data_IF_469257784293
#
_entry.id   IF_469257784293
#
_cell.length_a   1.000
_cell.length_b   1.000
_cell.length_c   1.000
_cell.angle_alpha   90.00
_cell.angle_beta   90.00
_cell.angle_gamma   90.00
#
_symmetry.space_group_name_H-M   'P 1'
#
loop_
_entity.id
_entity.type
_entity.pdbx_description
1 polymer ?
#
# COMPACT_ATOMS: atom_id res chain seq x y z
N UNK A 1 40.98 18.19 -7.33
CA UNK A 1 38.93 18.41 -7.11
C UNK A 1 38.79 17.39 -8.35
N UNK A 2 38.36 15.79 -7.95
CA UNK A 2 37.58 15.17 -8.94
C UNK A 2 36.97 14.35 -8.24
N UNK A 3 36.94 13.86 -7.11
CA UNK A 3 36.68 13.00 -6.36
C UNK A 3 34.95 12.62 -5.30
N UNK A 4 34.57 14.19 -5.66
CA UNK A 4 33.64 14.10 -4.25
C UNK A 4 32.58 14.24 -5.20
N UNK A 5 32.24 14.97 -6.55
CA UNK A 5 31.00 15.21 -7.29
C UNK A 5 30.62 13.24 -7.43
N UNK A 6 31.11 12.52 -7.62
CA UNK A 6 30.65 11.18 -7.60
C UNK A 6 30.19 10.30 -6.38
N UNK A 7 30.68 10.52 -5.46
CA UNK A 7 29.79 10.32 -3.88
C UNK A 7 28.30 11.28 -3.95
N UNK A 8 28.31 11.97 -4.58
CA UNK A 8 27.24 12.98 -4.47
C UNK A 8 26.21 12.49 -5.34
N UNK A 9 26.61 12.08 -6.62
CA UNK A 9 25.88 11.53 -7.27
C UNK A 9 24.84 9.57 -7.13
N UNK A 10 26.34 9.12 -6.58
CA UNK A 10 25.81 8.22 -5.97
C UNK A 10 24.45 7.93 -5.16
N UNK A 11 24.27 9.04 -3.95
CA UNK A 11 23.71 8.82 -3.15
C UNK A 11 22.04 8.77 -3.95
N UNK A 12 21.81 9.45 -5.36
CA UNK A 12 20.65 9.70 -6.29
C UNK A 12 20.22 8.44 -6.73
N UNK A 13 21.30 7.34 -6.82
CA UNK A 13 21.18 6.67 -7.49
C UNK A 13 19.53 5.16 -6.81
N UNK A 14 19.80 5.58 -5.77
CA UNK A 14 18.88 4.13 -4.89
C UNK A 14 17.65 4.36 -5.47
N UNK A 15 16.87 5.81 -5.99
CA UNK A 15 15.69 6.12 -5.94
C UNK A 15 15.25 4.75 -7.29
N UNK A 16 15.55 4.03 -8.00
CA UNK A 16 15.12 3.20 -9.05
C UNK A 16 14.35 2.05 -8.15
N UNK A 17 14.32 1.63 -6.76
CA UNK A 17 14.55 0.39 -6.07
C UNK A 17 12.88 -0.15 -5.92
N UNK A 18 11.86 0.95 -5.67
CA UNK A 18 10.56 0.32 -5.61
C UNK A 18 9.76 1.31 -6.10
N UNK A 19 8.58 1.01 -6.66
CA UNK A 19 8.00 1.51 -7.70
C UNK A 19 6.78 1.19 -7.69
N UNK A 20 5.61 2.56 -7.58
CA UNK A 20 4.29 2.10 -7.45
C UNK A 20 3.68 2.49 -8.73
N UNK A 21 2.89 1.64 -9.12
CA UNK A 21 2.45 1.74 -10.83
C UNK A 21 0.75 1.51 -10.82
N UNK A 22 0.32 2.62 -10.76
CA UNK A 22 -1.13 3.18 -11.01
C UNK A 22 -1.63 2.50 -12.35
N UNK A 23 -2.40 1.76 -12.45
CA UNK A 23 -3.35 0.63 -13.75
C UNK A 23 -4.68 1.19 -13.70
N UNK A 24 -5.61 1.24 -12.77
CA UNK A 24 -6.72 2.06 -12.91
C UNK A 24 -7.13 2.62 -12.19
N UNK A 25 -7.91 3.75 -12.31
CA UNK A 25 -8.28 4.55 -11.54
C UNK A 25 -9.39 3.78 -10.08
N UNK A 26 -9.40 4.00 -9.22
CA UNK A 26 -10.05 3.13 -8.28
C UNK A 26 -11.22 3.97 -8.23
N UNK A 27 -12.55 3.14 -7.92
CA UNK A 27 -13.86 4.09 -7.66
C UNK A 27 -14.02 4.75 -6.53
N UNK A 28 -14.13 6.03 -6.44
CA UNK A 28 -14.18 6.50 -5.45
C UNK A 28 -15.08 5.87 -3.87
N UNK A 29 -15.05 5.95 -2.66
CA UNK A 29 -15.78 5.36 -1.56
C UNK A 29 -16.09 6.63 -0.94
N UNK A 30 -17.00 5.92 0.44
CA UNK A 30 -17.22 6.73 1.23
C UNK A 30 -16.62 5.86 2.57
N UNK A 31 -16.82 6.38 3.85
CA UNK A 31 -15.66 6.33 5.13
C UNK A 31 -16.87 4.64 5.18
N UNK A 32 -17.80 4.47 4.94
CA UNK A 32 -18.29 3.01 5.47
C UNK A 32 -17.47 2.21 4.61
N UNK A 33 -17.58 2.52 3.54
CA UNK A 33 -16.95 1.83 2.65
C UNK A 33 -15.73 1.67 2.34
N UNK A 34 -14.68 2.00 3.71
CA UNK A 34 -13.06 1.16 4.02
C UNK A 34 -13.16 0.10 4.41
N UNK A 35 -13.26 -1.13 3.38
CA UNK A 35 -13.13 -2.60 3.61
C UNK A 35 -12.03 -2.89 3.32
N UNK A 36 -11.38 -3.23 3.46
CA UNK A 36 -10.14 -4.17 3.07
C UNK A 36 -9.67 -5.73 3.09
N UNK A 37 -9.08 -6.55 1.91
CA UNK A 37 -8.85 -7.64 2.31
C UNK A 37 -7.65 -8.08 2.01
N UNK A 38 -7.07 -8.01 3.30
CA UNK A 38 -5.10 -8.81 2.83
C UNK A 38 -4.94 -9.89 2.68
N UNK A 39 -4.06 -10.32 1.62
CA UNK A 39 -4.09 -11.53 1.34
C UNK A 39 -2.56 -12.45 1.04
N UNK A 40 -2.30 -13.27 1.58
CA UNK A 40 -1.06 -14.03 1.38
C UNK A 40 0.12 -13.18 2.19
N UNK A 41 0.00 -12.27 2.59
CA UNK A 41 1.64 -11.55 3.29
C UNK A 41 1.78 -12.91 4.38
N UNK A 42 3.45 -12.44 4.50
CA UNK A 42 3.99 -13.67 5.37
C UNK A 42 3.63 -12.98 6.84
N UNK A 43 3.26 -13.75 8.18
CA UNK A 43 2.59 -13.42 8.88
C UNK A 43 3.78 -12.33 9.92
N UNK A 44 5.18 -12.27 9.42
CA UNK A 44 5.36 -11.37 10.55
C UNK A 44 4.89 -9.47 9.90
N UNK A 45 4.38 -9.97 8.69
CA UNK A 45 4.11 -8.45 8.18
C UNK A 45 2.30 -8.26 8.28
N UNK A 46 1.77 -9.43 8.36
CA UNK A 46 0.26 -9.42 9.00
C UNK A 46 -0.13 -8.24 10.33
N UNK A 47 0.02 -8.49 11.25
CA UNK A 47 -0.07 -7.85 12.79
C UNK A 47 0.31 -6.15 12.43
N UNK A 48 1.58 -5.94 11.72
CA UNK A 48 1.64 -4.73 11.32
C UNK A 48 0.89 -3.93 10.21
N UNK A 49 0.63 -4.86 9.07
CA UNK A 49 0.11 -4.36 8.79
C UNK A 49 -1.52 -3.80 8.60
N UNK A 50 -2.27 -5.26 9.15
CA UNK A 50 -3.76 -4.89 10.09
C UNK A 50 -3.58 -3.62 10.92
N UNK A 51 -2.61 -3.69 11.77
CA UNK A 51 -2.80 -2.01 12.74
C UNK A 51 -3.24 -1.03 12.17
N UNK A 52 -1.89 -0.89 11.21
CA UNK A 52 -1.68 0.35 10.36
C UNK A 52 -2.48 0.86 9.34
N UNK A 53 -3.28 -0.05 8.51
CA UNK A 53 -4.84 -0.41 8.12
C UNK A 53 -5.46 0.52 9.05
N UNK A 54 -5.91 0.00 9.99
CA UNK A 54 -7.28 -0.38 11.34
C UNK A 54 -6.71 1.96 11.76
N UNK A 55 -6.06 1.56 11.89
CA UNK A 55 -5.10 3.13 12.69
C UNK A 55 -5.84 4.03 11.59
N UNK A 56 -5.77 3.87 10.18
CA UNK A 56 -6.41 4.40 9.25
C UNK A 56 -7.87 4.51 8.22
N UNK A 57 -8.54 3.45 9.92
CA UNK A 57 -10.07 3.71 9.68
C UNK A 57 -10.60 2.72 9.03
N UNK A 58 -9.53 1.69 8.07
CA UNK A 58 -9.91 0.57 7.48
C UNK A 58 -10.18 -0.17 8.13
N UNK A 59 -11.79 -0.90 7.46
CA UNK A 59 -12.23 -2.40 8.68
C UNK A 59 -11.24 -3.26 7.85
N UNK A 60 -10.61 -4.37 8.51
CA UNK A 60 -9.62 -5.32 8.08
C UNK A 60 -9.91 -6.62 7.92
N UNK A 61 -9.93 -7.64 6.84
CA UNK A 61 -10.32 -8.76 6.85
C UNK A 61 -9.08 -9.58 6.34
N UNK A 62 -8.39 -10.47 6.90
CA UNK A 62 -6.91 -11.35 6.66
C UNK A 62 -7.34 -12.44 6.22
N UNK A 63 -6.98 -12.93 5.14
CA UNK A 63 -7.08 -14.33 4.88
C UNK A 63 -5.51 -15.02 4.99
N UNK A 64 -5.26 -15.77 5.98
CA UNK A 64 -3.75 -16.08 6.13
C UNK A 64 -3.56 -17.16 5.33
N UNK A 65 -1.92 -17.73 5.00
CA UNK A 65 -1.70 -18.46 3.88
C UNK A 65 -1.98 -19.72 4.56
N UNK A 66 -3.03 -20.01 5.41
CA UNK A 66 -2.91 -21.02 6.26
C UNK A 66 -4.77 -21.62 6.57
N UNK A 67 -5.06 -20.47 6.15
CA UNK A 67 -6.80 -20.86 6.34
C UNK A 67 -7.34 -20.70 4.81
N UNK A 68 -8.34 -21.64 4.68
CA UNK A 68 -8.66 -22.13 3.02
C UNK A 68 -10.21 -21.48 3.47
N UNK A 69 -10.84 -20.98 5.05
CA UNK A 69 -12.02 -20.48 5.00
C UNK A 69 -12.34 -19.09 4.30
N UNK A 70 -13.40 -18.99 3.42
CA UNK A 70 -13.81 -17.48 3.08
C UNK A 70 -13.88 -16.63 4.30
N UNK A 71 -13.10 -15.23 3.94
CA UNK A 71 -13.12 -14.48 4.43
C UNK A 71 -14.45 -13.96 4.79
N UNK A 72 -14.80 -13.83 6.44
CA UNK A 72 -16.13 -13.57 6.81
C UNK A 72 -16.62 -12.03 6.76
N UNK A 73 -15.75 -10.89 5.98
CA UNK A 73 -16.41 -9.12 5.75
C UNK A 73 -16.34 -9.55 4.20
N UNK A 74 -17.09 -9.09 3.47
CA UNK A 74 -16.88 -8.44 2.29
C UNK A 74 -16.45 -7.59 1.93
N UNK A 75 -15.42 -7.64 1.52
CA UNK A 75 -14.32 -6.53 1.48
C UNK A 75 -14.10 -5.67 0.10
N UNK A 76 -14.12 -4.46 0.04
CA UNK A 76 -14.23 -3.44 -1.37
C UNK A 76 -12.99 -3.37 -1.83
N UNK A 77 -12.13 -3.65 -1.16
CA UNK A 77 -10.16 -3.95 -2.36
C UNK A 77 -9.48 -4.99 -1.74
N UNK A 78 -8.78 -5.34 -2.55
CA UNK A 78 -7.85 -6.73 -2.11
C UNK A 78 -6.54 -5.82 -1.95
N UNK A 79 -5.69 -6.78 -1.29
CA UNK A 79 -4.13 -6.22 -1.34
C UNK A 79 -3.63 -7.33 -0.96
N UNK A 80 -3.24 -7.76 -2.26
CA UNK A 80 -2.64 -9.27 -2.42
C UNK A 80 -1.31 -9.04 -2.19
N UNK A 81 -0.15 -9.37 -1.53
CA UNK A 81 0.79 -10.32 -1.73
C UNK A 81 1.08 -11.27 -2.59
N UNK A 82 2.11 -10.88 -3.56
CA UNK A 82 3.06 -12.23 -4.93
C UNK A 82 4.09 -12.58 -4.36
N UNK A 83 4.65 -12.54 -3.06
CA UNK A 83 5.56 -12.88 -2.64
C UNK A 83 6.82 -11.93 -2.24
N UNK A 84 6.94 -11.98 -1.26
CA UNK A 84 8.10 -11.24 -0.15
C UNK A 84 9.18 -12.26 0.40
N UNK A 85 10.19 -11.92 -0.47
CA UNK A 85 11.45 -12.61 0.60
C UNK A 85 12.44 -11.64 0.69
N UNK A 86 12.71 -12.40 1.75
CA UNK A 86 14.18 -11.39 2.74
C UNK A 86 15.12 -11.48 2.27
N UNK A 87 15.82 -10.34 1.84
CA UNK A 87 17.09 -10.23 1.60
C UNK A 87 18.20 -10.00 2.93
N UNK A 88 19.72 -10.43 2.70
CA UNK A 88 20.39 -10.24 3.45
C UNK A 88 20.91 -9.58 4.72
N UNK A 89 19.99 -8.23 4.57
CA UNK A 89 20.42 -7.17 5.27
C UNK A 89 18.53 -6.47 5.86
N UNK A 90 17.97 -7.28 6.08
CA UNK A 90 16.94 -6.85 7.03
C UNK A 90 16.07 -6.01 5.62
N UNK A 91 16.42 -6.30 4.18
CA UNK A 91 15.07 -5.89 3.30
C UNK A 91 14.01 -6.87 2.86
N UNK A 92 13.69 -6.45 1.79
CA UNK A 92 12.91 -7.36 1.39
C UNK A 92 12.54 -6.94 -0.13
N UNK A 93 12.04 -7.70 -0.91
CA UNK A 93 12.28 -7.72 -2.23
C UNK A 93 10.41 -8.00 -2.24
N UNK A 94 9.82 -8.05 -3.61
CA UNK A 94 8.14 -8.76 -3.86
C UNK A 94 7.65 -7.50 -4.62
N UNK A 95 6.17 -8.24 -4.97
CA UNK A 95 5.09 -7.48 -5.48
C UNK A 95 4.04 -7.11 -4.92
N UNK A 96 3.21 -6.22 -4.32
CA UNK A 96 2.26 -6.02 -3.89
C UNK A 96 1.04 -5.70 -4.86
N UNK A 97 -0.03 -6.44 -5.00
CA UNK A 97 -1.41 -5.72 -6.26
C UNK A 97 -2.47 -5.24 -5.25
N UNK A 98 -2.98 -3.90 -5.93
CA UNK A 98 -3.90 -3.42 -5.11
C UNK A 98 -5.21 -3.72 -5.86
N UNK A 99 -6.34 -4.19 -5.55
CA UNK A 99 -7.85 -4.48 -6.22
C UNK A 99 -8.62 -3.97 -6.12
N UNK A 100 -9.08 -3.30 -6.78
CA UNK A 100 -10.99 -2.53 -6.32
C UNK A 100 -11.91 -4.11 -6.74
N UNK A 101 -12.65 -4.76 -5.80
CA UNK A 101 -12.94 -6.02 -6.10
C UNK A 101 -14.86 -5.57 -6.56
N UNK A 102 -15.09 -4.07 -5.95
CA UNK A 102 -16.19 -4.28 -6.96
C UNK A 102 -16.79 -3.64 -8.02
N UNK A 103 -15.25 -3.39 -8.73
CA UNK A 103 -15.23 -3.61 -10.36
C UNK A 103 -14.21 -4.59 -11.05
N UNK A 104 -13.85 -4.77 -10.08
CA UNK A 104 -12.71 -6.32 -10.20
C UNK A 104 -11.60 -5.91 -11.39
N UNK A 105 -11.04 -4.56 -10.82
CA UNK A 105 -10.01 -4.41 -11.61
C UNK A 105 -8.68 -4.21 -10.80
N UNK A 106 -7.72 -4.30 -11.36
CA UNK A 106 -6.14 -4.00 -10.44
C UNK A 106 -6.24 -2.17 -10.55
N UNK A 107 -6.08 -2.09 -9.22
CA UNK A 107 -5.85 -0.23 -9.98
C UNK A 107 -4.69 -0.11 -9.28
N UNK A 108 -3.67 -0.95 -8.72
CA UNK A 108 -2.36 -0.38 -8.90
C UNK A 108 -1.16 -1.74 -8.35
N UNK A 109 -0.11 -1.59 -8.51
CA UNK A 109 0.89 -2.62 -8.64
C UNK A 109 2.20 -1.77 -8.13
N UNK A 110 3.16 -2.68 -7.09
CA UNK A 110 3.81 -1.78 -5.91
C UNK A 110 5.01 -3.19 -5.86
N UNK A 111 6.09 -2.59 -6.86
CA UNK A 111 7.04 -3.44 -6.99
C UNK A 111 8.41 -2.99 -6.42
N UNK A 112 8.82 -3.81 -5.44
CA UNK A 112 10.37 -3.60 -4.87
C UNK A 112 11.23 -4.74 -4.95
N UNK A 113 12.32 -4.00 -4.73
CA UNK A 113 13.84 -5.05 -4.29
C UNK A 113 14.85 -4.79 -3.83
N UNK A 114 14.69 -3.80 -2.77
CA UNK A 114 14.96 -3.37 -1.62
C UNK A 114 14.29 -2.15 -0.66
N UNK A 115 13.20 -2.42 0.21
CA UNK A 115 12.73 -2.07 1.07
C UNK A 115 12.47 -2.70 2.77
N UNK A 116 12.80 -1.79 3.14
CA UNK A 116 12.74 -2.37 4.37
C UNK A 116 10.71 -2.86 5.05
N UNK A 117 10.63 -3.32 5.75
CA UNK A 117 9.15 -3.80 6.03
C UNK A 117 8.18 -2.64 6.81
N UNK A 118 8.99 -1.69 7.35
CA UNK A 118 8.10 -0.26 7.93
C UNK A 118 7.86 0.64 6.64
N UNK A 119 8.87 0.89 5.49
CA UNK A 119 8.52 1.29 4.15
C UNK A 119 7.59 0.47 3.32
N UNK A 120 7.87 -1.00 3.14
CA UNK A 120 6.57 -1.28 2.44
C UNK A 120 4.92 -1.08 2.83
N UNK A 121 4.92 -1.00 4.34
CA UNK A 121 3.56 -0.84 4.99
C UNK A 121 3.20 0.74 5.02
N UNK A 122 4.53 1.47 4.83
CA UNK A 122 4.14 3.17 4.39
C UNK A 122 3.39 3.42 3.29
N UNK A 123 4.15 2.49 1.92
CA UNK A 123 3.71 2.22 0.43
C UNK A 123 1.92 2.00 0.28
N UNK A 124 2.05 0.85 1.31
CA UNK A 124 0.71 0.52 1.20
C UNK A 124 -0.46 1.46 1.86
N UNK A 125 -0.19 2.16 2.64
CA UNK A 125 -0.66 2.92 3.86
C UNK A 125 -1.22 4.28 2.58
N UNK A 126 0.08 4.56 2.09
CA UNK A 126 0.06 5.73 1.03
C UNK A 126 -0.53 5.44 -0.47
N UNK A 127 -0.74 4.39 -0.72
CA UNK A 127 -1.49 3.52 -2.10
C UNK A 127 -3.14 3.24 -1.65
N UNK A 128 -3.77 2.98 -0.52
CA UNK A 128 -4.88 2.77 -0.02
C UNK A 128 -5.33 4.40 -0.16
N UNK A 129 -4.59 5.08 0.82
CA UNK A 129 -5.13 6.51 0.90
C UNK A 129 -5.27 7.50 -0.48
N UNK A 130 -4.14 7.15 -1.12
CA UNK A 130 -4.66 7.91 -2.80
C UNK A 130 -6.32 7.39 -3.43
N UNK A 131 -6.75 6.50 -3.18
CA UNK A 131 -8.46 6.21 -3.33
C UNK A 131 -8.91 7.35 -3.08
N UNK A 132 -9.92 7.89 -4.20
CA UNK A 132 -10.26 8.82 -3.90
C UNK A 132 -11.47 9.23 -2.86
N UNK A 133 -11.41 9.65 -1.75
CA UNK A 133 -12.69 9.65 -0.68
C UNK A 133 -11.96 8.60 0.29
N UNK A 134 -11.04 8.12 0.50
CA UNK A 134 -10.10 7.47 1.51
C UNK A 134 -9.46 8.09 2.42
N UNK A 135 -9.12 9.18 1.96
CA UNK A 135 -7.90 10.07 2.88
C UNK A 135 -8.89 10.61 4.10
N UNK A 136 -7.96 11.04 5.08
CA UNK A 136 -8.32 11.21 6.01
C UNK A 136 -8.36 12.94 6.34
N UNK A 137 -7.66 13.49 4.87
CA UNK A 137 -7.57 15.02 4.75
C UNK A 137 -9.04 15.39 4.42
N UNK A 138 -9.79 15.99 5.57
CA UNK A 138 -10.55 16.75 5.70
C UNK A 138 -10.38 18.01 4.51
N UNK A 139 -10.82 17.65 3.10
CA UNK A 139 -10.85 18.92 2.22
C UNK A 139 -12.03 20.06 3.29
N UNK A 140 -11.19 21.06 3.83
CA UNK A 140 -11.81 22.04 4.16
C UNK A 140 -11.21 22.70 2.93
N UNK A 141 -12.02 22.45 1.50
CA UNK A 141 -11.91 23.91 0.83
C UNK A 141 -13.02 25.22 1.63
N UNK A 142 -12.20 25.95 2.08
CA UNK A 142 -12.71 27.11 2.40
C UNK A 142 -13.14 28.00 1.07
N UNK A 143 -13.87 28.18 0.72
CA UNK A 143 -14.61 29.16 -0.15
C UNK A 143 -14.33 30.32 0.90
N UNK A 144 -13.48 30.95 0.57
CA UNK A 144 -13.72 32.39 0.77
C UNK A 144 -14.72 33.10 -0.04
N UNK A 145 -15.79 33.16 0.56
CA UNK A 145 -16.93 33.71 -0.48
C UNK A 145 -16.26 35.43 0.25
N UNK A 146 -15.84 35.99 -0.46
CA UNK A 146 -16.38 37.29 -0.85
C UNK A 146 -15.92 38.88 -0.35
N UNK A 147 -15.38 39.43 -0.56
CA UNK A 147 -15.85 40.80 -0.82
C UNK A 147 -15.04 41.70 -2.41
#
# INVERSE_FOLDING_TARGET
MKKIFLSILMLFAFVACSSTQFVHDAKPITKSEKTVLIQYFPTEFEIALEKALENNFWKVSVVSNKDTSSPSLKSNFAITCEGIGADYLGTYQGIIKFSDLRTGKRIAVYKFKVSTKSGIIENIIKTMDSIPGASITTSATVTQAVK
#
